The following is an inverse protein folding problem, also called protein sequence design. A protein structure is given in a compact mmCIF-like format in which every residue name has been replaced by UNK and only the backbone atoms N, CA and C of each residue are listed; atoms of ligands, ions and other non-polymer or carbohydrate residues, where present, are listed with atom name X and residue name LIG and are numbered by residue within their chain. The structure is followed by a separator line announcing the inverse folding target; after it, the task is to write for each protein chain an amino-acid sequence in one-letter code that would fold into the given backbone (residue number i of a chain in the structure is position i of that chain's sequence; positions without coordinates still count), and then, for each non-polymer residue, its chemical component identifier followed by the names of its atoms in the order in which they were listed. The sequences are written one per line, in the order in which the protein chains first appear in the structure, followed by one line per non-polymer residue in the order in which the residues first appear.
data_IF_343071611858
#
_entry.id   IF_343071611858
#
_cell.length_a   1.000
_cell.length_b   1.000
_cell.length_c   1.000
_cell.angle_alpha   90.00
_cell.angle_beta   90.00
_cell.angle_gamma   90.00
#
_symmetry.space_group_name_H-M   'P 1'
#
loop_
_entity.id
_entity.type
_entity.pdbx_description
1 polymer ?
#
# COMPACT_ATOMS: atom_id res chain seq x y z
N UNK A 1 12.49 -24.85 4.92
CA UNK A 1 12.17 -24.44 3.92
C UNK A 1 12.42 -23.02 3.03
N UNK A 2 12.48 -23.38 1.86
CA UNK A 2 12.61 -22.28 1.31
C UNK A 2 12.34 -21.09 1.36
N UNK A 3 12.67 -19.67 1.40
CA UNK A 3 12.19 -18.30 1.75
C UNK A 3 11.01 -18.36 0.87
N UNK A 4 9.52 -17.76 0.70
CA UNK A 4 8.36 -17.72 -0.13
C UNK A 4 8.79 -16.47 -0.66
N UNK A 5 8.78 -16.81 -2.21
CA UNK A 5 8.37 -15.71 -2.85
C UNK A 5 7.37 -14.69 -2.32
N UNK A 6 7.77 -13.23 -2.81
CA UNK A 6 7.41 -12.01 -2.34
C UNK A 6 6.48 -11.56 -3.96
N UNK A 7 5.65 -10.84 -4.25
CA UNK A 7 5.34 -10.25 -5.44
C UNK A 7 5.03 -8.60 -5.05
N UNK A 8 5.99 -7.72 -5.01
CA UNK A 8 5.44 -6.09 -4.88
C UNK A 8 5.08 -5.43 -5.51
N UNK A 9 3.69 -4.73 -5.65
CA UNK A 9 2.76 -4.32 -6.72
C UNK A 9 3.11 -2.83 -6.78
N UNK A 10 3.82 -2.49 -7.47
CA UNK A 10 3.72 -0.88 -7.49
C UNK A 10 3.00 -0.40 -9.12
N UNK A 11 1.84 0.36 -8.66
CA UNK A 11 0.90 1.05 -9.71
C UNK A 11 1.66 2.62 -9.91
N UNK A 12 1.81 2.94 -11.09
CA UNK A 12 2.92 4.07 -11.68
C UNK A 12 1.57 4.91 -12.19
N UNK A 13 1.58 6.37 -12.77
CA UNK A 13 0.94 7.43 -13.93
C UNK A 13 1.73 8.49 -13.64
N UNK A 14 2.61 8.57 -14.96
CA UNK A 14 2.77 9.71 -14.77
C UNK A 14 3.97 10.79 -13.76
N UNK A 15 4.47 9.61 -13.01
CA UNK A 15 5.40 9.85 -11.61
C UNK A 15 6.63 9.20 -11.74
N UNK A 16 7.20 9.41 -13.01
CA UNK A 16 8.87 8.49 -13.17
C UNK A 16 9.88 8.66 -11.81
N UNK A 17 10.17 9.97 -12.07
CA UNK A 17 10.86 10.19 -10.54
C UNK A 17 10.42 9.72 -8.84
N UNK A 18 9.31 9.39 -8.92
CA UNK A 18 8.76 9.06 -7.62
C UNK A 18 8.84 7.78 -7.53
N UNK A 19 8.76 6.88 -8.84
CA UNK A 19 8.65 5.46 -8.94
C UNK A 19 9.62 4.91 -8.50
N UNK A 20 11.15 5.79 -9.44
CA UNK A 20 12.42 5.03 -8.89
C UNK A 20 12.61 4.95 -7.77
N UNK A 21 12.40 5.84 -6.80
CA UNK A 21 12.68 5.61 -5.70
C UNK A 21 11.67 4.68 -4.93
N UNK A 22 10.76 4.76 -5.37
CA UNK A 22 10.25 3.56 -4.73
C UNK A 22 10.40 1.89 -4.69
N UNK A 23 10.97 1.64 -6.05
CA UNK A 23 11.83 0.55 -6.89
C UNK A 23 13.06 0.50 -6.12
N UNK A 24 13.30 1.15 -5.66
CA UNK A 24 14.75 1.47 -5.49
C UNK A 24 14.96 1.09 -3.72
N UNK A 25 13.54 1.56 -3.28
CA UNK A 25 13.55 1.14 -1.76
C UNK A 25 13.40 -0.31 -1.49
N UNK A 26 12.64 -0.94 -2.31
CA UNK A 26 12.29 -2.40 -3.10
C UNK A 26 13.51 -3.02 -2.64
N UNK A 27 14.61 -3.06 -4.20
CA UNK A 27 15.91 -3.33 -4.16
C UNK A 27 16.88 -3.30 -2.90
N UNK A 28 16.74 -2.29 -1.98
CA UNK A 28 17.31 -2.44 -0.89
C UNK A 28 17.50 -3.24 0.20
N UNK A 29 15.74 -3.79 0.23
CA UNK A 29 15.15 -4.46 1.10
C UNK A 29 16.54 -5.86 1.63
N UNK A 30 16.56 -6.49 2.70
CA UNK A 30 17.10 -7.24 3.58
C UNK A 30 16.57 -8.54 2.80
N UNK A 31 15.40 -8.75 2.82
CA UNK A 31 14.81 -10.19 2.32
C UNK A 31 15.26 -10.06 0.62
N UNK A 32 15.61 -10.96 0.10
CA UNK A 32 16.05 -11.36 -1.25
C UNK A 32 15.56 -12.48 -2.53
N UNK A 33 14.53 -13.15 -1.44
CA UNK A 33 13.53 -13.80 -2.73
C UNK A 33 11.90 -12.72 -2.98
N UNK A 34 12.19 -11.92 -4.10
CA UNK A 34 10.84 -11.19 -4.48
C UNK A 34 11.13 -11.00 -5.66
N UNK A 35 9.80 -10.24 -6.50
CA UNK A 35 9.77 -9.83 -7.17
C UNK A 35 9.15 -8.45 -7.77
N UNK A 36 9.67 -7.42 -8.43
CA UNK A 36 8.63 -6.54 -8.26
C UNK A 36 7.87 -6.06 -9.65
N UNK A 37 6.48 -5.81 -9.47
CA UNK A 37 5.78 -5.80 -10.79
C UNK A 37 5.36 -4.23 -10.84
N UNK A 38 5.69 -3.26 -11.53
CA UNK A 38 5.63 -2.44 -12.08
C UNK A 38 4.05 -2.40 -12.68
N UNK A 39 3.45 -1.83 -12.51
CA UNK A 39 2.13 -1.25 -13.75
C UNK A 39 1.78 0.25 -14.25
N UNK A 40 2.56 0.35 -14.73
CA UNK A 40 2.51 1.75 -15.56
C UNK A 40 1.40 1.72 -16.38
N UNK A 41 0.47 2.78 -16.05
CA UNK A 41 -0.86 2.87 -16.22
C UNK A 41 -0.91 4.11 -17.76
N UNK A 42 -0.33 3.78 -18.51
CA UNK A 42 -0.50 4.37 -19.84
C UNK A 42 0.41 5.54 -19.71
N UNK A 43 1.63 5.98 -19.04
CA UNK A 43 2.00 7.12 -18.60
C UNK A 43 2.55 7.57 -20.06
N UNK A 44 2.68 9.43 -20.00
CA UNK A 44 3.19 10.41 -21.26
C UNK A 44 4.63 9.77 -21.42
N UNK A 45 5.44 10.13 -20.43
CA UNK A 45 6.84 9.88 -19.78
C UNK A 45 7.30 9.11 -20.53
N UNK A 46 8.39 9.28 -20.83
CA UNK A 46 9.04 8.10 -22.18
C UNK A 46 9.90 7.26 -21.38
N UNK A 47 10.76 7.93 -20.26
CA UNK A 47 10.96 7.13 -18.94
C UNK A 47 10.84 5.65 -18.92
N UNK A 48 9.42 5.89 -18.94
CA UNK A 48 8.38 4.31 -18.54
C UNK A 48 9.19 3.64 -19.78
N UNK A 49 9.41 3.47 -20.87
CA UNK A 49 9.45 2.91 -21.71
C UNK A 49 11.03 2.67 -22.26
N UNK A 50 12.15 3.80 -21.70
CA UNK A 50 13.55 3.42 -22.02
C UNK A 50 13.90 2.86 -21.16
N UNK A 51 13.66 2.82 -19.70
CA UNK A 51 14.23 2.26 -18.69
C UNK A 51 15.21 1.12 -18.87
N UNK A 52 15.61 0.45 -18.52
CA UNK A 52 15.82 -0.60 -18.27
C UNK A 52 16.14 -1.63 -16.63
N UNK A 53 14.83 -1.95 -16.22
CA UNK A 53 15.06 -2.31 -14.94
C UNK A 53 16.23 -3.79 -14.62
N UNK A 54 16.29 -4.07 -13.66
CA UNK A 54 17.12 -5.54 -13.19
C UNK A 54 15.69 -6.88 -13.63
N UNK A 55 16.71 -7.78 -13.84
CA UNK A 55 15.76 -9.36 -13.60
C UNK A 55 14.71 -9.53 -12.64
N UNK A 56 14.89 -9.24 -11.48
CA UNK A 56 13.71 -8.86 -10.15
C UNK A 56 12.64 -7.56 -10.54
N UNK A 57 12.39 -6.80 -11.72
CA UNK A 57 11.98 -6.02 -11.99
C UNK A 57 10.92 -6.38 -13.26
N UNK A 58 9.52 -6.66 -13.32
CA UNK A 58 8.57 -7.18 -14.49
C UNK A 58 8.28 -5.58 -14.67
N UNK A 59 7.68 -4.96 -15.71
CA UNK A 59 6.94 -4.10 -15.82
C UNK A 59 5.60 -4.29 -16.78
N UNK A 60 4.64 -4.19 -16.73
CA UNK A 60 3.59 -3.82 -17.95
C UNK A 60 3.37 -2.69 -18.20
N UNK A 61 2.96 -2.27 -19.26
CA UNK A 61 2.19 -1.17 -19.72
C UNK A 61 1.05 -1.50 -20.39
N UNK A 62 0.42 -0.26 -19.49
CA UNK A 62 -1.15 -0.19 -20.09
C UNK A 62 -1.43 0.40 -21.18
N UNK A 63 -2.27 0.28 -22.20
CA UNK A 63 -2.62 0.90 -23.56
C UNK A 63 -3.94 -0.06 -23.80
N UNK A 64 -4.89 1.27 -24.03
CA UNK A 64 -4.60 2.38 -22.81
C UNK A 64 -4.81 2.03 -21.48
N UNK A 65 -4.21 3.49 -21.03
CA UNK A 65 -4.24 3.67 -19.48
C UNK A 65 -5.43 3.35 -18.92
N UNK A 66 -5.73 2.60 -17.67
CA UNK A 66 -7.43 2.38 -17.07
C UNK A 66 -7.81 4.12 -16.56
N UNK A 67 -6.45 4.46 -16.45
CA UNK A 67 -7.37 6.03 -15.83
C UNK A 67 -7.88 6.85 -17.24
N UNK A 68 -7.66 6.37 -18.04
CA UNK A 68 -8.49 6.89 -19.04
C UNK A 68 -9.96 6.66 -19.40
N UNK A 69 -10.07 5.05 -18.60
CA UNK A 69 -11.44 4.30 -19.17
C UNK A 69 -11.96 4.81 -18.00
N UNK A 70 -11.75 4.73 -16.44
CA UNK A 70 -12.67 4.55 -15.33
C UNK A 70 -12.52 6.32 -14.40
N UNK A 71 -11.76 6.88 -15.34
CA UNK A 71 -11.35 8.06 -14.30
C UNK A 71 -10.36 7.69 -12.53
N UNK A 72 -10.65 6.72 -11.86
CA UNK A 72 -9.82 6.13 -10.63
C UNK A 72 -9.65 4.77 -11.13
N UNK A 73 -8.84 4.47 -11.30
CA UNK A 73 -8.50 2.85 -11.65
C UNK A 73 -7.13 1.91 -10.37
N UNK A 74 -6.70 2.92 -9.85
CA UNK A 74 -5.12 2.19 -8.75
C UNK A 74 -5.76 1.31 -8.36
N UNK A 75 -7.17 0.75 -8.30
CA UNK A 75 -6.94 -0.42 -7.58
C UNK A 75 -7.63 -1.64 -8.96
N UNK A 76 -7.89 -1.34 -9.89
CA UNK A 76 -8.00 -1.72 -11.27
C UNK A 76 -6.29 -1.83 -11.92
N UNK A 77 -5.66 -1.00 -11.97
CA UNK A 77 -3.93 -1.17 -12.18
C UNK A 77 -3.54 -2.28 -11.12
N UNK A 78 -3.42 -2.16 -9.98
CA UNK A 78 -2.75 -3.16 -8.67
C UNK A 78 -3.28 -4.20 -9.22
N UNK A 79 -5.04 -4.56 -9.19
CA UNK A 79 -5.34 -6.23 -9.65
C UNK A 79 -4.29 -6.42 -11.44
N UNK A 80 -4.26 -5.85 -12.15
CA UNK A 80 -3.41 -6.18 -12.99
C UNK A 80 -1.51 -6.69 -13.05
N UNK A 81 -1.17 -5.92 -11.79
CA UNK A 81 0.21 -6.47 -11.06
C UNK A 81 -0.27 -8.29 -10.50
N UNK A 82 -1.27 -7.82 -9.39
CA UNK A 82 -1.76 -9.45 -9.10
C UNK A 82 -1.61 -10.10 -10.09
N UNK A 83 -2.38 -9.78 -11.21
CA UNK A 83 -2.94 -11.55 -12.08
C UNK A 83 -1.46 -11.40 -12.99
N UNK A 84 -0.62 -11.49 -12.78
CA UNK A 84 0.68 -11.93 -12.94
C UNK A 84 2.00 -12.32 -12.10
N UNK A 85 1.66 -11.90 -10.91
CA UNK A 85 2.54 -12.20 -9.92
C UNK A 85 2.62 -14.06 -9.18
N UNK A 86 3.67 -14.08 -9.00
CA UNK A 86 4.19 -15.13 -8.78
C UNK A 86 4.47 -15.80 -7.58
N UNK A 87 4.39 -14.70 -6.89
CA UNK A 87 4.63 -14.68 -5.10
C UNK A 87 3.63 -15.07 -3.78
N UNK A 88 3.67 -16.06 -2.70
CA UNK A 88 3.18 -16.80 -1.98
C UNK A 88 2.25 -15.26 -1.60
N UNK A 89 3.29 -14.40 -1.03
CA UNK A 89 2.60 -13.13 -0.55
C UNK A 89 3.05 -11.97 -1.60
N UNK A 90 1.52 -11.28 -1.22
CA UNK A 90 1.59 -9.99 -2.11
C UNK A 90 1.98 -8.73 -1.31
N UNK A 91 2.75 -7.73 -1.73
CA UNK A 91 2.64 -6.93 -0.95
C UNK A 91 2.89 -5.61 -1.71
N UNK A 92 1.97 -4.31 -1.38
CA UNK A 92 1.75 -3.32 -2.03
C UNK A 92 2.50 -2.05 -1.98
N UNK A 93 2.99 -1.09 -2.48
CA UNK A 93 3.78 0.02 -3.03
C UNK A 93 2.88 1.09 -3.50
N UNK A 94 2.63 2.14 -3.48
CA UNK A 94 2.57 3.10 -4.13
C UNK A 94 3.40 3.84 -4.87
N UNK A 95 3.57 4.74 -5.42
CA UNK A 95 5.07 4.67 -6.48
C UNK A 95 5.44 5.97 -5.88
N UNK A 96 4.95 6.82 -4.88
CA UNK A 96 5.19 7.83 -3.86
C UNK A 96 5.80 7.90 -2.90
N UNK A 97 5.25 6.40 -2.35
CA UNK A 97 5.90 6.15 -1.02
C UNK A 97 7.40 5.45 -1.15
N UNK A 98 8.22 5.17 0.39
CA UNK A 98 9.62 4.60 0.20
C UNK A 98 8.91 3.61 1.49
N UNK A 99 10.02 2.37 1.70
CA UNK A 99 9.61 1.15 2.46
C UNK A 99 11.08 1.39 2.82
N UNK A 100 11.64 1.01 4.00
CA UNK A 100 12.60 0.83 5.49
C UNK A 100 13.47 -0.58 4.96
N UNK A 101 14.08 -0.66 5.25
CA UNK A 101 15.25 -2.16 4.34
C UNK A 101 14.66 -3.66 4.65
N UNK A 102 13.96 -3.68 6.24
CA UNK A 102 13.57 -4.51 7.18
C UNK A 102 12.30 -4.51 6.71
N UNK A 103 11.59 -4.12 6.00
CA UNK A 103 10.13 -4.13 6.19
C UNK A 103 9.42 -5.54 5.71
N UNK A 104 9.98 -6.23 4.10
CA UNK A 104 9.92 -7.45 3.75
C UNK A 104 10.46 -8.51 4.59
N UNK A 105 11.40 -8.89 5.72
CA UNK A 105 11.72 -9.43 6.18
C UNK A 105 11.06 -9.99 7.60
N UNK A 106 10.93 -8.89 8.27
CA UNK A 106 9.81 -8.89 9.44
C UNK A 106 8.51 -8.85 9.11
N UNK A 107 7.78 -8.48 8.14
CA UNK A 107 6.56 -9.47 7.63
C UNK A 107 6.25 -10.93 7.21
N UNK A 108 7.48 -11.11 6.58
CA UNK A 108 7.19 -12.37 6.38
C UNK A 108 7.69 -13.25 7.67
N UNK A 109 8.76 -12.86 8.10
CA UNK A 109 8.90 -13.68 9.82
C UNK A 109 7.89 -13.80 10.33
N UNK A 110 7.06 -12.44 10.69
CA UNK A 110 5.56 -12.42 11.30
C UNK A 110 4.19 -12.95 10.61
N UNK A 111 4.07 -13.16 9.49
CA UNK A 111 3.20 -14.29 8.70
C UNK A 111 4.09 -15.58 8.67
N UNK A 112 4.78 -15.87 8.54
CA UNK A 112 4.84 -17.45 9.02
C UNK A 112 5.18 -18.33 10.16
N UNK A 113 5.36 -16.92 11.24
CA UNK A 113 5.46 -17.79 12.23
C UNK A 113 3.73 -17.34 13.46
N UNK A 114 2.97 -17.36 12.53
CA UNK A 114 1.86 -16.98 12.88
C UNK A 114 0.58 -17.54 12.73
N UNK A 115 -0.75 -17.42 13.06
CA UNK A 115 -1.81 -17.87 12.33
C UNK A 115 -2.36 -17.53 11.25
N UNK A 116 -1.65 -15.75 11.20
CA UNK A 116 -2.34 -14.93 9.80
C UNK A 116 -1.84 -14.50 9.00
N UNK A 117 -2.89 -14.30 8.05
CA UNK A 117 -2.38 -14.47 6.22
C UNK A 117 -2.21 -13.04 6.16
N UNK A 118 -2.86 -11.86 6.85
CA UNK A 118 -2.48 -10.38 6.49
C UNK A 118 -1.88 -9.58 7.54
N UNK A 119 -1.08 -8.96 7.16
CA UNK A 119 0.05 -7.71 8.05
C UNK A 119 0.04 -6.57 7.56
N UNK A 120 0.06 -5.60 8.25
CA UNK A 120 0.30 -3.89 8.39
C UNK A 120 1.20 -3.47 9.27
N UNK A 121 2.19 -2.38 9.10
CA UNK A 121 3.15 -2.11 9.55
C UNK A 121 2.83 -0.20 10.11
N UNK A 122 3.39 0.35 11.20
CA UNK A 122 3.52 1.28 11.57
C UNK A 122 4.32 2.26 10.44
N UNK A 123 4.12 3.57 9.45
CA UNK A 123 5.09 4.37 9.21
C UNK A 123 5.57 5.52 9.67
N UNK A 124 6.29 6.12 8.72
CA UNK A 124 6.61 7.80 8.91
C UNK A 124 5.58 8.58 7.55
N UNK A 125 5.34 9.85 8.33
CA UNK A 125 4.63 10.53 7.26
C UNK A 125 5.42 11.76 7.75
N UNK A 126 5.35 12.26 5.68
CA UNK A 126 6.13 13.37 5.63
C UNK A 126 5.56 13.96 4.20
N UNK A 127 6.06 14.65 3.28
CA UNK A 127 5.70 15.88 2.29
C UNK A 127 6.73 15.74 1.85
N UNK A 128 6.23 15.31 0.25
CA UNK A 128 7.50 15.14 -0.91
C UNK A 128 8.66 13.84 -0.46
N UNK A 129 9.78 14.15 -1.48
CA UNK A 129 10.70 13.10 -1.47
C UNK A 129 11.59 12.52 -0.08
N UNK A 130 11.32 11.43 0.48
CA UNK A 130 12.20 10.76 1.55
C UNK A 130 13.04 11.16 1.71
N UNK A 131 13.42 11.84 2.82
CA UNK A 131 15.23 12.10 2.98
C UNK A 131 15.31 11.57 4.73
N UNK A 132 16.47 10.83 4.10
CA UNK A 132 17.00 10.10 5.53
C UNK A 132 17.60 11.11 6.72
N UNK A 133 18.02 12.39 6.42
CA UNK A 133 18.32 13.13 7.63
C UNK A 133 17.56 14.06 8.02
N UNK A 134 16.41 14.38 7.71
CA UNK A 134 14.71 14.54 8.05
C UNK A 134 14.41 13.49 9.34
N UNK A 135 13.55 14.39 10.34
CA UNK A 135 12.70 13.65 11.40
C UNK A 135 11.38 13.38 10.98
N UNK A 136 10.79 12.47 10.95
CA UNK A 136 9.55 12.23 10.55
C UNK A 136 8.25 11.52 11.88
N UNK A 137 7.28 12.18 11.87
CA UNK A 137 6.10 11.74 12.83
C UNK A 137 5.81 10.22 12.64
N UNK A 138 5.59 9.73 13.35
CA UNK A 138 5.11 7.75 13.29
C UNK A 138 3.59 8.83 12.38
N UNK A 139 2.69 7.71 11.52
CA UNK A 139 1.56 7.76 10.45
C UNK A 139 0.72 7.82 11.42
N UNK A 140 0.09 6.56 12.44
CA UNK A 140 -0.81 6.16 12.88
C UNK A 140 -0.39 6.91 14.50
N UNK A 141 0.71 6.57 15.19
CA UNK A 141 0.44 6.83 16.52
C UNK A 141 1.02 8.21 16.88
N UNK A 142 1.47 8.90 16.01
CA UNK A 142 1.77 10.60 16.34
C UNK A 142 1.06 11.61 15.74
N UNK A 143 1.25 11.60 13.74
CA UNK A 143 0.71 12.64 13.03
C UNK A 143 -0.53 12.26 13.35
N UNK A 144 -1.44 11.60 13.19
CA UNK A 144 -2.83 11.08 13.18
C UNK A 144 -3.70 10.67 14.64
N UNK A 145 -2.92 10.39 15.53
CA UNK A 145 -3.53 9.76 16.52
C UNK A 145 -4.46 10.22 17.14
N UNK A 146 -4.57 11.62 17.59
CA UNK A 146 -5.67 12.37 17.63
C UNK A 146 -6.67 12.44 17.38
N UNK A 147 -6.90 12.56 16.14
CA UNK A 147 -7.81 12.33 14.82
C UNK A 147 -8.62 10.52 15.12
N UNK A 148 -8.00 9.60 14.80
CA UNK A 148 -7.86 8.65 14.74
C UNK A 148 -8.62 8.09 16.32
N UNK A 149 -7.72 8.63 17.48
CA UNK A 149 -8.42 8.09 18.74
C UNK A 149 -9.61 8.85 19.00
N UNK A 150 -10.35 10.25 18.65
CA UNK A 150 -11.37 10.79 18.45
C UNK A 150 -12.55 9.67 17.66
N UNK A 151 -12.43 8.68 16.35
CA UNK A 151 -12.89 8.09 16.07
C UNK A 151 -13.89 7.18 16.79
N UNK A 152 -13.09 6.71 18.14
CA UNK A 152 -13.11 5.16 18.51
C UNK A 152 -13.75 5.62 19.79
N UNK A 153 -14.26 6.74 20.36
CA UNK A 153 -14.64 7.70 21.35
C UNK A 153 -15.80 6.94 22.22
N UNK A 154 -16.66 6.27 21.58
CA UNK A 154 -17.93 5.40 21.53
C UNK A 154 -17.72 4.27 22.10
N UNK A 155 -16.54 3.52 21.32
CA UNK A 155 -16.20 2.24 21.59
C UNK A 155 -15.54 1.75 23.02
N UNK A 156 -14.98 0.05 23.06
CA UNK A 156 -14.62 0.01 24.22
C UNK A 156 -12.97 0.67 24.52
N UNK A 157 -12.46 0.78 22.62
CA UNK A 157 -10.80 0.64 21.93
C UNK A 157 -10.54 1.91 22.84
N UNK A 158 -11.43 3.12 22.83
CA UNK A 158 -11.31 4.40 23.26
C UNK A 158 -10.39 4.51 24.56
N UNK A 159 -10.96 3.91 26.05
CA UNK A 159 -10.03 4.62 27.49
C UNK A 159 -8.84 4.22 27.74
N UNK A 160 -8.39 3.59 27.04
CA UNK A 160 -6.34 3.43 26.91
C UNK A 160 -6.15 2.91 25.20
N UNK A 161 -6.86 4.08 24.54
CA UNK A 161 -6.12 3.88 23.06
C UNK A 161 -4.59 3.70 22.78
N UNK A 162 -4.67 2.38 22.72
CA UNK A 162 -3.34 1.88 21.89
C UNK A 162 -3.93 1.28 20.76
N UNK A 163 -3.39 0.96 19.52
CA UNK A 163 -3.55 0.35 18.60
C UNK A 163 -3.21 -1.35 18.76
N UNK A 164 -3.92 -2.15 18.97
CA UNK A 164 -4.07 -3.78 19.00
C UNK A 164 -2.96 -4.16 18.18
N UNK A 165 -2.25 -5.00 18.88
CA UNK A 165 -1.43 -6.23 17.71
C UNK A 165 -2.05 -6.91 16.94
N UNK A 166 -3.53 -7.17 16.97
CA UNK A 166 -4.03 -8.30 15.94
C UNK A 166 -5.71 -7.01 15.74
N UNK A 167 -5.67 -6.58 14.58
CA UNK A 167 -6.65 -5.71 14.23
C UNK A 167 -7.16 -6.88 13.47
N UNK A 168 -9.24 -7.10 13.72
CA UNK A 168 -10.24 -7.55 13.53
C UNK A 168 -10.96 -6.69 12.89
N UNK A 169 -11.96 -7.04 12.09
CA UNK A 169 -13.31 -6.53 11.06
C UNK A 169 -13.93 -5.03 12.13
N UNK A 170 -13.92 -5.64 13.45
CA UNK A 170 -14.83 -4.32 14.08
C UNK A 170 -13.89 -2.84 14.62
N UNK A 171 -12.85 -3.76 14.30
CA UNK A 171 -11.95 -2.53 15.12
C UNK A 171 -11.70 -1.66 13.49
N UNK A 172 -11.33 -2.14 12.16
CA UNK A 172 -10.92 -1.40 11.59
C UNK A 172 -12.07 -0.84 10.27
N UNK A 173 -13.64 -1.28 10.84
CA UNK A 173 -14.44 -0.74 10.46
C UNK A 173 -14.70 0.68 10.85
N UNK A 174 -14.45 1.44 12.27
CA UNK A 174 -14.63 2.31 12.97
C UNK A 174 -13.54 3.05 12.12
N UNK A 175 -12.69 3.21 11.05
CA UNK A 175 -11.82 3.88 10.63
C UNK A 175 -10.32 2.72 10.00
N UNK A 176 -10.28 3.53 8.73
CA UNK A 176 -9.51 2.92 7.79
C UNK A 176 -8.22 3.43 8.55
N UNK A 177 -7.17 2.00 9.34
CA UNK A 177 -5.80 2.83 9.74
C UNK A 177 -5.04 1.95 9.06
N UNK A 178 -5.41 0.92 7.99
CA UNK A 178 -4.37 0.73 6.91
C UNK A 178 -3.71 1.40 5.73
N UNK A 179 -2.38 1.27 5.71
CA UNK A 179 -2.18 2.00 4.69
C UNK A 179 -1.52 1.48 3.73
N UNK A 180 -2.14 1.30 2.43
CA UNK A 180 -1.82 0.37 1.26
C UNK A 180 0.14 0.16 1.29
N UNK A 181 0.61 0.99 1.49
CA UNK A 181 2.15 0.79 0.89
C UNK A 181 2.65 -0.45 2.43
N UNK A 182 1.84 -0.32 3.98
CA UNK A 182 2.27 -1.03 4.38
C UNK A 182 1.71 -2.16 4.32
N UNK A 183 0.68 -2.85 3.70
CA UNK A 183 0.16 -4.01 3.28
C UNK A 183 1.37 -5.45 2.91
N UNK A 184 1.16 -6.51 3.72
CA UNK A 184 1.84 -7.94 2.95
C UNK A 184 0.92 -8.70 3.88
N UNK A 185 0.23 -9.84 2.34
CA UNK A 185 -1.39 -10.37 2.23
C UNK A 185 -1.21 -11.84 1.82
N UNK A 186 -1.37 -12.93 2.04
CA UNK A 186 -1.10 -14.30 1.69
C UNK A 186 -2.18 -14.21 0.06
N UNK A 187 -1.49 -14.41 -1.34
CA UNK A 187 -2.04 -14.25 -2.50
C UNK A 187 -3.15 -15.29 -2.93
N UNK A 188 -3.79 -16.09 -2.08
CA UNK A 188 -4.15 -16.89 -2.29
C UNK A 188 -5.66 -16.29 -1.02
N UNK A 189 -5.44 -15.49 -0.39
CA UNK A 189 -6.61 -15.10 0.46
C UNK A 189 -7.11 -14.14 -0.05
N UNK A 190 -6.07 -13.09 -0.71
CA UNK A 190 -6.55 -11.96 -1.57
C UNK A 190 -7.25 -12.13 -2.52
N UNK A 191 -6.95 -13.38 -3.36
CA UNK A 191 -7.82 -14.32 -4.26
C UNK A 191 -9.31 -14.63 -4.08
N UNK A 192 -8.90 -15.28 -2.79
CA UNK A 192 -10.88 -15.33 -2.62
C UNK A 192 -11.49 -14.24 -2.30
N UNK A 193 -11.34 -13.02 -2.19
CA UNK A 193 -12.32 -12.02 -1.93
C UNK A 193 -12.59 -11.03 -3.06
N UNK A 194 -11.65 -12.10 -4.07
CA UNK A 194 -11.85 -11.37 -5.74
C UNK A 194 -10.87 -10.09 -6.27
N UNK A 195 -9.74 -9.66 -5.02
CA UNK A 195 -9.03 -8.15 -5.28
C UNK A 195 -9.68 -7.08 -4.77
N UNK A 196 -9.18 -6.20 -5.31
CA UNK A 196 -9.14 -4.73 -5.46
C UNK A 196 -10.48 -4.40 -6.07
N UNK A 197 -11.75 -4.31 -5.80
CA UNK A 197 -13.22 -3.59 -6.23
C UNK A 197 -13.37 -2.39 -6.83
N UNK A 198 -12.55 -1.73 -7.89
CA UNK A 198 -12.89 -0.28 -8.49
C UNK A 198 -14.05 0.18 -7.79
N UNK A 199 -13.79 1.17 -7.35
CA UNK A 199 -15.65 1.68 -6.04
C UNK A 199 -15.55 3.03 -6.53
N UNK A 200 -16.25 3.97 -7.41
CA UNK A 200 -16.21 5.41 -7.38
C UNK A 200 -16.23 6.20 -6.58
N UNK A 201 -16.39 5.99 -5.47
CA UNK A 201 -15.50 6.85 -4.29
C UNK A 201 -13.92 6.59 -3.86
N UNK A 202 -13.50 6.01 -4.47
CA UNK A 202 -12.04 5.26 -4.41
C UNK A 202 -11.73 4.66 -2.69
N UNK A 203 -12.46 3.91 -2.56
CA UNK A 203 -12.69 3.75 -0.89
C UNK A 203 -11.98 2.34 -1.33
N UNK A 204 -11.79 1.88 -2.68
CA UNK A 204 -11.22 0.61 -3.03
C UNK A 204 -10.81 -0.25 -2.28
N UNK A 205 -9.09 -0.01 -1.16
CA UNK A 205 -8.68 -0.25 -0.69
C UNK A 205 -9.44 -0.58 1.20
N UNK A 206 -10.08 0.65 0.92
CA UNK A 206 -10.44 0.05 2.55
C UNK A 206 -11.76 -1.00 2.56
N UNK A 207 -12.63 -1.13 1.43
CA UNK A 207 -13.51 -2.25 0.88
C UNK A 207 -12.72 -3.81 0.61
N UNK A 208 -11.45 -3.20 0.36
CA UNK A 208 -10.40 -4.78 0.23
C UNK A 208 -10.15 -4.85 1.77
N UNK A 209 -9.69 -4.27 2.34
CA UNK A 209 -9.32 -4.78 3.75
C UNK A 209 -10.47 -4.88 4.75
N UNK A 210 -11.49 -4.58 4.54
CA UNK A 210 -12.73 -5.14 4.97
C UNK A 210 -13.21 -6.14 4.74
N UNK A 211 -13.24 -6.39 3.83
CA UNK A 211 -13.66 -8.03 3.13
C UNK A 211 -12.51 -9.00 3.39
N UNK A 212 -11.36 -9.04 3.58
CA UNK A 212 -9.83 -10.01 4.17
C UNK A 212 -10.43 -10.18 5.66
N UNK A 213 -10.79 -8.99 6.49
CA UNK A 213 -11.37 -8.77 7.66
C UNK A 213 -12.22 -9.94 8.07
N UNK A 214 -13.19 -10.27 6.98
CA UNK A 214 -14.14 -11.22 7.11
C UNK A 214 -13.57 -12.72 7.52
N UNK A 215 -12.60 -13.07 6.96
CA UNK A 215 -12.12 -14.14 6.28
C UNK A 215 -10.97 -14.46 7.67
N UNK A 216 -9.86 -13.14 8.01
CA UNK A 216 -8.99 -13.41 8.68
C UNK A 216 -8.78 -12.04 9.74
N UNK A 217 -8.38 -11.73 10.73
CA UNK A 217 -7.57 -10.76 11.52
C UNK A 217 -6.22 -10.01 10.66
N UNK A 218 -6.07 -8.86 11.39
CA UNK A 218 -4.35 -8.32 10.08
C UNK A 218 -3.65 -8.40 11.72
N UNK A 219 -2.80 -9.19 11.92
CA UNK A 219 -1.26 -8.51 12.29
C UNK A 219 -0.66 -7.51 12.32
N UNK A 220 -0.54 -6.55 13.08
CA UNK A 220 0.26 -5.19 13.11
C UNK A 220 1.69 -5.20 13.52
N UNK A 221 2.29 -5.06 12.84
CA UNK A 221 3.08 -4.85 13.22
C UNK A 221 3.70 -2.82 13.84
N UNK A 222 3.84 -2.96 15.31
CA UNK A 222 4.39 -1.73 15.28
C UNK A 222 5.75 -1.01 15.46
N UNK A 223 6.32 -0.78 14.05
CA UNK A 223 7.96 -0.44 13.84
C UNK A 223 7.39 0.09 12.59
N UNK A 224 8.25 1.60 12.42
CA UNK A 224 8.02 2.11 11.27
C UNK A 224 8.62 1.74 10.04
N UNK A 225 7.88 0.76 9.05
CA UNK A 225 8.51 0.26 8.04
C UNK A 225 8.39 0.63 6.92
N UNK A 226 7.45 1.91 6.43
CA UNK A 226 7.51 3.00 5.38
C UNK A 226 7.52 4.14 5.73
N UNK A 227 7.45 5.09 4.21
CA UNK A 227 7.48 6.94 4.56
C UNK A 227 5.91 6.82 3.66
N UNK A 228 5.56 6.89 4.18
CA UNK A 228 4.20 8.01 3.23
C UNK A 228 4.20 9.31 3.16
N UNK A 229 4.21 9.63 1.72
CA UNK A 229 4.29 10.82 0.99
C UNK A 229 3.09 11.86 0.98
N UNK A 230 2.96 12.76 1.98
CA UNK A 230 1.23 13.23 2.15
C UNK A 230 1.33 14.27 1.19
N UNK A 231 1.93 15.10 0.26
CA UNK A 231 1.75 15.43 -1.02
C UNK A 231 1.93 14.77 -2.13
N UNK A 232 1.52 13.29 -1.80
CA UNK A 232 0.81 12.25 -3.10
C UNK A 232 1.81 12.86 -3.92
N UNK A 233 2.67 12.90 -4.47
CA UNK A 233 3.80 12.82 -5.55
C UNK A 233 3.42 14.58 -6.54
N UNK A 234 3.72 15.53 -5.92
CA UNK A 234 3.39 16.73 -6.21
C UNK A 234 1.92 17.15 -6.50
N UNK A 235 1.58 16.77 -5.21
CA UNK A 235 0.00 17.08 -4.96
C UNK A 235 -1.15 16.62 -6.19
N UNK A 236 -0.64 15.48 -7.11
CA UNK A 236 -1.48 14.52 -7.99
C UNK A 236 -2.67 13.75 -7.14
N UNK A 237 -3.23 14.01 -5.64
CA UNK A 237 -3.51 12.87 -5.19
C UNK A 237 -5.61 13.02 -5.47
N UNK A 238 -5.66 12.13 -4.92
CA UNK A 238 -7.25 11.66 -5.05
C UNK A 238 -7.87 12.51 -5.01
N UNK A 239 -7.59 13.15 -3.32
CA UNK A 239 -8.39 14.37 -3.28
C UNK A 239 -8.82 15.58 -3.82
N UNK A 240 -7.56 15.90 -4.28
CA UNK A 240 -7.45 17.10 -5.24
C UNK A 240 -8.68 16.63 -6.36
N UNK A 241 -8.58 15.73 -7.11
CA UNK A 241 -9.00 15.29 -8.19
C UNK A 241 -10.27 15.44 -8.23
N UNK A 242 -10.84 14.82 -7.24
CA UNK A 242 -12.25 14.86 -6.74
C UNK A 242 -13.18 15.73 -6.41
N UNK A 243 -12.55 16.55 -5.62
CA UNK A 243 -12.77 18.70 -4.96
C UNK A 243 -12.69 19.10 -6.25
N UNK A 244 -11.36 18.67 -7.66
CA UNK A 244 -11.57 19.50 -9.24
C UNK A 244 -13.23 18.94 -10.05
N UNK A 245 -13.71 17.76 -9.60
CA UNK A 245 -14.97 17.16 -10.10
C UNK A 245 -15.92 17.98 -9.49
N UNK A 246 -16.00 17.87 -8.51
CA UNK A 246 -17.51 18.87 -7.65
C UNK A 246 -18.05 17.66 -7.08
N UNK A 247 -17.35 16.75 -6.75
CA UNK A 247 -17.72 14.82 -6.46
C UNK A 247 -17.39 15.06 -4.66
N UNK A 248 -16.78 15.94 -3.88
CA UNK A 248 -16.61 15.98 -2.42
C UNK A 248 -17.74 17.38 -1.77
N UNK A 249 -18.08 17.84 -2.72
CA UNK A 249 -19.19 19.36 -2.49
C UNK A 249 -20.44 18.65 -2.28
N UNK A 250 -20.84 17.51 -1.77
CA UNK A 250 -22.41 17.12 -0.75
C UNK A 250 -22.38 16.45 0.89
#
# INVERSE_FOLDING_TARGET
MSDPLISVIIPSYNRYNYLINAVESVLKQDYKNFEIIIVNDGSDQKEYYEQKFPSEVKQINLNPGLKNIYGFPTDAVRNKGVEIADGKYLAFLDDDDIWMDEKLSLQVELLENSKYKFSSTEGYFGEGIFNSNNLYPLYNSERFYKKIKKRYKKTEYYKKFQYPKVWNFEFISIHNCIITSSVMVEKELFNNIGGFRGLPNGEGDYDCWLSLLKLTDLIYLDKPLFYYDGSHGDGRNYWNFLNNLGILEK
#
